data_IF_144021454283
#
_entry.id   IF_144021454283
#
_cell.length_a   1.000
_cell.length_b   1.000
_cell.length_c   1.000
_cell.angle_alpha   90.00
_cell.angle_beta   90.00
_cell.angle_gamma   90.00
#
_symmetry.space_group_name_H-M   'P 1'
#
loop_
_entity.id
_entity.type
_entity.pdbx_description
1 polymer ?
#
# COMPACT_ATOMS: atom_id res chain seq x y z
N UNK A 1 18.11 -15.07 -21.80
CA UNK A 1 17.39 -14.94 -20.75
C UNK A 1 17.80 -14.18 -19.42
N UNK A 2 17.77 -12.94 -19.54
CA UNK A 2 19.14 -12.05 -19.58
C UNK A 2 19.10 -11.99 -17.95
N UNK A 3 20.08 -12.43 -17.24
CA UNK A 3 20.93 -11.93 -16.12
C UNK A 3 20.85 -10.60 -15.50
N UNK A 4 20.27 -10.25 -14.50
CA UNK A 4 20.37 -8.45 -14.03
C UNK A 4 21.00 -8.47 -12.60
N UNK A 5 22.06 -7.54 -12.90
CA UNK A 5 22.95 -6.94 -11.50
C UNK A 5 21.81 -6.43 -10.76
N UNK A 6 21.89 -6.75 -9.33
CA UNK A 6 21.09 -6.53 -8.49
C UNK A 6 21.88 -6.15 -7.19
N UNK A 7 22.46 -5.09 -6.61
CA UNK A 7 22.87 -4.96 -5.47
C UNK A 7 22.07 -5.50 -4.16
N UNK A 8 22.12 -5.98 -3.52
CA UNK A 8 21.79 -6.95 -2.44
C UNK A 8 21.38 -5.68 -1.22
N UNK A 9 23.02 -5.13 -0.80
CA UNK A 9 23.31 -3.93 -0.01
C UNK A 9 25.28 -3.35 -0.28
N UNK A 10 24.87 -1.94 0.23
CA UNK A 10 26.56 -1.71 -0.31
C UNK A 10 26.92 -1.61 1.05
N UNK A 11 28.35 -2.19 1.23
CA UNK A 11 29.09 -2.36 2.20
C UNK A 11 30.00 -1.36 2.30
N UNK A 12 30.52 -0.65 3.36
CA UNK A 12 31.29 0.24 3.29
C UNK A 12 33.18 0.43 2.45
N UNK A 13 33.19 -0.71 1.79
CA UNK A 13 34.14 -0.84 1.18
C UNK A 13 33.70 -0.95 -0.57
N UNK A 14 32.57 -0.57 -0.76
CA UNK A 14 31.83 -1.08 -2.08
C UNK A 14 31.91 -1.81 -2.77
N UNK A 15 32.08 -3.06 -2.61
CA UNK A 15 32.78 -4.23 -3.21
C UNK A 15 31.47 -5.56 -3.31
N UNK A 16 30.39 -5.71 -2.70
CA UNK A 16 29.64 -6.21 -2.91
C UNK A 16 28.57 -6.30 -3.91
N UNK A 17 28.96 -6.45 -4.81
CA UNK A 17 27.86 -6.83 -6.05
C UNK A 17 28.12 -7.84 -6.60
N UNK A 18 26.73 -8.45 -6.45
CA UNK A 18 26.74 -9.57 -6.59
C UNK A 18 25.48 -10.02 -7.96
N UNK A 19 25.45 -10.77 -8.98
CA UNK A 19 25.06 -11.14 -10.01
C UNK A 19 23.99 -11.86 -9.49
N UNK A 20 22.37 -11.69 -9.59
CA UNK A 20 21.07 -11.72 -9.50
C UNK A 20 19.99 -12.56 -10.72
N UNK A 21 19.43 -13.50 -9.96
CA UNK A 21 18.18 -13.51 -10.85
C UNK A 21 16.49 -13.01 -10.08
N UNK A 22 16.12 -11.94 -10.82
CA UNK A 22 15.29 -11.86 -10.59
C UNK A 22 14.04 -12.27 -11.69
N UNK A 23 13.33 -12.74 -10.96
CA UNK A 23 12.17 -13.84 -11.73
C UNK A 23 10.69 -13.56 -10.51
N UNK A 24 9.45 -13.12 -11.16
CA UNK A 24 8.30 -12.91 -10.41
C UNK A 24 8.43 -12.21 -9.28
N UNK A 25 9.07 -10.38 -9.44
CA UNK A 25 8.98 -9.88 -8.59
C UNK A 25 9.91 -9.99 -7.28
N UNK A 26 10.67 -11.51 -7.10
CA UNK A 26 11.68 -11.24 -5.86
C UNK A 26 13.17 -11.46 -7.03
N UNK A 27 14.09 -11.82 -5.71
CA UNK A 27 15.17 -12.06 -5.91
C UNK A 27 15.62 -13.71 -5.80
N UNK A 28 16.22 -14.37 -6.48
CA UNK A 28 17.08 -15.63 -6.56
C UNK A 28 18.70 -15.57 -6.77
N UNK A 29 19.08 -16.25 -6.00
CA UNK A 29 20.24 -16.75 -5.79
C UNK A 29 20.71 -18.26 -6.01
N UNK A 30 21.80 -18.68 -6.24
CA UNK A 30 22.81 -19.99 -5.88
C UNK A 30 23.66 -20.09 -4.44
N UNK A 31 23.41 -21.06 -3.98
CA UNK A 31 24.14 -21.46 -2.93
C UNK A 31 25.84 -21.00 -2.77
N UNK A 32 25.99 -20.95 -4.22
CA UNK A 32 27.43 -20.16 -4.65
C UNK A 32 27.31 -18.78 -4.36
N UNK A 33 26.37 -18.35 -4.51
CA UNK A 33 26.42 -16.70 -4.79
C UNK A 33 25.64 -16.28 -3.77
N UNK A 34 25.24 -17.46 -2.47
CA UNK A 34 25.33 -16.37 -1.08
C UNK A 34 26.67 -16.85 -0.51
N UNK A 35 27.23 -17.91 -0.64
CA UNK A 35 28.54 -17.95 -0.22
C UNK A 35 29.28 -16.54 -0.38
N UNK A 36 29.74 -16.28 -1.46
CA UNK A 36 30.31 -15.27 -2.14
C UNK A 36 29.72 -14.49 -1.66
N UNK A 37 28.30 -13.57 -1.68
CA UNK A 37 27.86 -12.42 -0.87
C UNK A 37 28.42 -12.52 0.57
N UNK A 38 28.30 -13.84 1.26
CA UNK A 38 28.65 -13.64 2.72
C UNK A 38 29.82 -14.32 3.09
N UNK A 39 31.23 -14.41 2.15
CA UNK A 39 32.40 -14.80 2.34
C UNK A 39 32.28 -15.67 3.07
N UNK A 40 31.52 -17.07 2.87
CA UNK A 40 31.56 -18.24 3.66
C UNK A 40 31.92 -19.44 2.97
N UNK A 41 32.24 -20.75 2.87
CA UNK A 41 31.97 -21.69 2.05
C UNK A 41 30.42 -22.09 1.59
N UNK A 42 30.61 -22.56 0.87
CA UNK A 42 29.40 -23.29 0.05
C UNK A 42 28.79 -24.12 1.22
N UNK A 43 29.50 -25.37 2.13
CA UNK A 43 28.84 -26.07 2.96
C UNK A 43 28.37 -25.83 4.37
N UNK A 44 29.27 -24.25 4.74
CA UNK A 44 27.87 -23.45 5.41
C UNK A 44 26.54 -22.99 5.11
N UNK A 45 26.53 -22.72 3.76
CA UNK A 45 25.28 -22.04 3.42
C UNK A 45 24.28 -23.32 3.39
N UNK A 46 24.80 -24.28 3.26
CA UNK A 46 23.89 -25.50 3.13
C UNK A 46 23.72 -26.18 4.28
N UNK A 47 24.53 -26.09 5.18
CA UNK A 47 24.49 -26.43 6.72
C UNK A 47 22.86 -25.48 7.40
N UNK A 48 23.25 -23.66 6.74
CA UNK A 48 22.61 -22.83 7.27
C UNK A 48 20.69 -23.75 6.98
N UNK A 49 20.33 -23.53 5.50
CA UNK A 49 19.79 -23.87 4.42
C UNK A 49 19.31 -24.97 5.60
N UNK A 50 19.78 -25.88 5.29
CA UNK A 50 19.30 -27.57 6.33
C UNK A 50 18.41 -27.46 7.16
N UNK A 51 18.83 -26.45 8.17
CA UNK A 51 18.52 -25.80 9.79
C UNK A 51 17.12 -25.10 9.59
N UNK A 52 17.36 -24.23 8.76
CA UNK A 52 15.97 -23.28 8.62
C UNK A 52 14.83 -23.85 8.00
N UNK A 53 15.25 -25.23 6.95
CA UNK A 53 13.94 -26.12 6.65
C UNK A 53 13.41 -27.02 8.12
N UNK A 54 14.67 -27.43 8.69
CA UNK A 54 13.97 -28.39 9.85
C UNK A 54 13.56 -28.23 11.04
N UNK A 55 13.66 -26.77 11.18
CA UNK A 55 13.25 -26.11 12.36
C UNK A 55 11.46 -25.08 11.56
N UNK A 56 11.20 -25.63 10.61
CA UNK A 56 9.95 -25.19 9.82
C UNK A 56 10.07 -23.53 9.82
N UNK A 57 10.88 -22.99 9.67
CA UNK A 57 10.38 -21.51 9.39
C UNK A 57 10.48 -21.35 8.30
N UNK A 58 11.07 -22.10 6.58
CA UNK A 58 10.47 -21.95 5.84
C UNK A 58 10.01 -23.01 5.08
N UNK A 59 9.30 -23.19 4.04
CA UNK A 59 8.97 -24.66 3.39
C UNK A 59 9.80 -24.55 2.28
N UNK A 60 10.36 -25.66 1.79
CA UNK A 60 11.25 -25.86 0.63
C UNK A 60 10.57 -25.83 -0.33
N UNK A 61 9.58 -25.85 -0.58
CA UNK A 61 8.35 -25.97 -1.88
C UNK A 61 8.45 -24.65 -2.29
N UNK A 62 8.26 -23.77 -1.42
CA UNK A 62 7.96 -22.45 -1.62
C UNK A 62 9.20 -21.06 -1.56
N UNK A 63 10.33 -22.16 -1.37
CA UNK A 63 12.07 -21.01 -1.58
C UNK A 63 12.84 -21.71 -2.07
N UNK A 64 12.70 -22.98 -2.84
CA UNK A 64 13.77 -23.72 -4.05
C UNK A 64 13.03 -23.59 -5.51
N UNK A 65 13.72 -23.31 -5.93
CA UNK A 65 13.32 -23.56 -7.69
C UNK A 65 14.48 -23.79 -8.42
N UNK A 66 14.58 -24.63 -9.33
CA UNK A 66 15.42 -25.55 -10.09
C UNK A 66 15.64 -24.01 -11.12
N UNK A 67 16.62 -23.58 -11.89
CA UNK A 67 16.58 -23.46 -12.65
C UNK A 67 17.90 -23.32 -13.66
N UNK A 68 17.73 -24.19 -15.66
CA UNK A 68 18.09 -24.50 -16.14
C UNK A 68 19.12 -23.36 -16.52
N UNK A 69 20.73 -23.80 -16.18
CA UNK A 69 21.83 -23.13 -16.46
C UNK A 69 22.13 -24.05 -18.11
N UNK A 70 23.20 -23.16 -19.18
CA UNK A 70 23.43 -23.69 -20.00
C UNK A 70 25.18 -22.59 -19.58
N UNK A 71 26.00 -23.55 -19.66
CA UNK A 71 27.36 -22.55 -19.54
C UNK A 71 27.88 -24.06 -20.46
N UNK A 72 29.41 -23.08 -21.44
CA UNK A 72 30.00 -23.55 -21.96
C UNK A 72 31.35 -24.29 -21.21
N UNK A 73 31.79 -25.69 -21.02
CA UNK A 73 33.13 -25.99 -20.57
C UNK A 73 33.81 -26.00 -21.74
N UNK A 74 35.05 -25.49 -22.36
CA UNK A 74 35.67 -26.10 -23.25
C UNK A 74 35.04 -26.02 -24.57
N UNK A 75 34.95 -27.21 -25.16
CA UNK A 75 34.47 -27.34 -26.79
C UNK A 75 32.60 -27.73 -26.35
N UNK A 76 32.42 -28.19 -24.87
CA UNK A 76 30.99 -28.18 -24.79
C UNK A 76 29.77 -27.61 -24.48
N UNK A 77 28.39 -27.42 -25.00
CA UNK A 77 27.08 -26.69 -23.94
C UNK A 77 27.52 -27.56 -23.43
N UNK A 78 27.01 -27.50 -22.00
CA UNK A 78 26.27 -28.37 -20.47
C UNK A 78 25.45 -27.61 -20.09
N UNK A 79 24.09 -28.44 -19.80
CA UNK A 79 23.21 -27.67 -19.89
C UNK A 79 22.85 -28.59 -18.14
N UNK A 80 22.90 -27.28 -17.40
CA UNK A 80 22.40 -28.04 -15.81
C UNK A 80 20.72 -27.49 -15.19
N UNK A 81 20.57 -28.21 -14.17
CA UNK A 81 19.22 -27.52 -13.40
C UNK A 81 20.53 -27.40 -11.97
N UNK A 82 20.20 -25.77 -12.08
CA UNK A 82 20.73 -25.60 -10.06
C UNK A 82 19.81 -24.77 -9.30
N UNK A 83 19.69 -25.36 -8.13
CA UNK A 83 18.84 -24.97 -7.29
C UNK A 83 19.13 -23.21 -6.99
N UNK A 84 17.88 -22.58 -7.03
CA UNK A 84 18.11 -21.02 -6.71
C UNK A 84 17.40 -20.98 -5.56
N UNK A 85 17.42 -19.81 -4.36
CA UNK A 85 17.00 -19.70 -3.33
C UNK A 85 16.48 -18.83 -3.38
N UNK A 86 15.50 -18.33 -2.76
CA UNK A 86 13.56 -17.38 -2.83
C UNK A 86 15.18 -16.46 -1.93
N UNK A 87 14.18 -14.62 -1.82
CA UNK A 87 14.52 -13.92 -0.90
C UNK A 87 14.66 -14.30 0.51
N UNK A 88 13.44 -14.84 1.06
CA UNK A 88 13.36 -15.20 2.30
C UNK A 88 14.77 -15.88 2.89
N UNK A 89 14.80 -16.96 1.95
CA UNK A 89 16.16 -17.84 2.22
C UNK A 89 17.47 -17.62 2.56
N UNK A 90 17.79 -16.52 1.63
CA UNK A 90 18.80 -15.63 1.54
C UNK A 90 18.86 -14.61 2.71
N UNK A 91 17.94 -13.81 2.87
CA UNK A 91 18.17 -13.18 4.30
C UNK A 91 17.75 -14.29 5.21
N UNK A 92 16.90 -15.56 5.92
CA UNK A 92 17.49 -16.11 6.63
C UNK A 92 18.38 -16.57 7.06
N UNK A 93 19.19 -17.34 5.83
CA UNK A 93 20.78 -17.52 5.94
C UNK A 93 21.87 -16.36 6.25
N UNK A 94 21.75 -15.27 6.03
CA UNK A 94 22.24 -13.85 6.39
C UNK A 94 22.12 -13.94 7.67
N UNK A 95 21.06 -13.72 8.63
CA UNK A 95 21.26 -13.24 9.79
C UNK A 95 21.56 -14.42 10.58
N UNK A 96 22.05 -15.94 9.91
CA UNK A 96 23.20 -17.14 10.66
C UNK A 96 24.11 -16.99 10.38
N UNK A 97 24.44 -16.67 9.07
CA UNK A 97 25.83 -16.88 8.77
C UNK A 97 26.68 -15.66 10.04
N UNK A 98 28.06 -16.74 10.11
CA UNK A 98 28.96 -15.90 11.09
C UNK A 98 29.98 -15.37 10.27
N UNK A 99 30.37 -14.66 9.64
CA UNK A 99 31.45 -13.83 8.87
C UNK A 99 31.05 -12.37 8.98
N UNK A 100 31.96 -11.48 8.43
CA UNK A 100 32.65 -10.27 8.63
C UNK A 100 31.31 -9.63 7.85
N UNK A 101 31.01 -10.02 6.54
CA UNK A 101 29.88 -10.04 5.65
C UNK A 101 28.62 -10.36 6.72
N UNK A 102 28.28 -11.27 7.08
CA UNK A 102 26.90 -11.30 7.94
C UNK A 102 27.09 -10.82 8.78
N UNK A 103 27.61 -9.82 9.90
CA UNK A 103 28.16 -9.09 10.41
C UNK A 103 27.29 -7.77 9.93
N UNK A 104 28.05 -7.47 8.48
CA UNK A 104 27.63 -6.18 7.96
C UNK A 104 26.05 -6.03 7.80
N UNK A 105 25.93 -6.88 7.46
CA UNK A 105 24.46 -7.64 6.94
C UNK A 105 23.21 -7.42 7.89
N UNK A 106 23.46 -7.58 8.91
CA UNK A 106 23.06 -7.98 9.70
C UNK A 106 22.84 -6.38 10.48
N UNK A 107 24.02 -5.30 10.51
CA UNK A 107 24.17 -3.91 10.85
C UNK A 107 23.14 -3.38 10.07
N UNK A 108 23.27 -3.40 8.14
CA UNK A 108 22.68 -2.52 7.90
C UNK A 108 20.93 -2.75 7.74
N UNK A 109 20.89 -3.84 8.09
CA UNK A 109 19.34 -4.87 7.96
C UNK A 109 18.80 -4.20 8.96
N UNK A 110 19.46 -4.09 10.64
CA UNK A 110 18.82 -3.39 11.80
C UNK A 110 18.87 -1.93 11.39
N UNK A 111 19.48 -1.39 10.49
CA UNK A 111 19.80 0.27 10.53
C UNK A 111 18.44 0.63 9.78
N UNK A 112 18.35 -0.25 8.54
CA UNK A 112 16.71 -0.53 7.76
C UNK A 112 15.52 -0.33 8.62
N UNK A 113 15.63 -1.05 9.16
CA UNK A 113 14.46 -1.71 10.19
C UNK A 113 14.03 -0.62 11.36
N UNK A 114 15.39 -0.12 11.85
CA UNK A 114 14.97 0.80 13.14
C UNK A 114 14.84 2.07 11.99
N UNK A 115 15.68 2.31 11.14
CA UNK A 115 14.79 3.50 10.19
C UNK A 115 13.48 3.52 10.11
N UNK A 116 12.74 2.46 9.43
CA UNK A 116 11.58 2.36 9.46
C UNK A 116 10.97 2.64 10.26
N UNK A 117 10.78 1.73 11.37
CA UNK A 117 10.36 2.16 13.13
C UNK A 117 10.67 3.96 13.61
N UNK A 118 11.56 4.38 13.50
CA UNK A 118 11.08 5.52 13.78
C UNK A 118 10.84 6.73 12.89
N UNK A 119 11.02 6.49 11.46
CA UNK A 119 10.39 7.92 10.77
C UNK A 119 9.43 6.94 10.05
N UNK A 120 8.69 5.92 9.77
CA UNK A 120 7.80 5.21 8.92
C UNK A 120 7.60 4.99 7.60
N UNK A 121 9.24 5.10 7.17
CA UNK A 121 9.79 4.49 5.73
C UNK A 121 11.07 4.31 5.69
N UNK A 122 11.88 3.42 4.87
CA UNK A 122 13.10 3.26 4.22
C UNK A 122 12.90 3.22 2.89
N UNK A 123 13.98 3.97 2.20
CA UNK A 123 13.96 4.38 1.07
C UNK A 123 15.85 3.98 0.25
N UNK A 124 15.78 3.74 -1.22
CA UNK A 124 17.11 3.32 -1.57
C UNK A 124 17.12 4.77 -2.40
N UNK A 125 17.29 5.59 -2.22
CA UNK A 125 17.40 6.98 -3.06
C UNK A 125 18.35 7.01 -4.46
N UNK A 126 19.47 6.19 -4.17
CA UNK A 126 20.51 5.70 -5.04
C UNK A 126 19.44 4.79 -6.27
N UNK A 127 19.06 3.46 -6.39
CA UNK A 127 17.77 2.95 -6.94
C UNK A 127 17.08 3.93 -7.70
N UNK A 128 16.37 4.70 -6.58
CA UNK A 128 15.43 5.27 -7.41
C UNK A 128 15.36 6.42 -7.87
N UNK A 129 17.21 7.21 -7.74
CA UNK A 129 17.23 8.08 -9.18
C UNK A 129 17.96 7.52 -10.35
N UNK A 130 18.26 6.31 -10.08
CA UNK A 130 18.85 5.22 -11.32
C UNK A 130 17.67 4.60 -11.74
N UNK A 131 16.97 4.90 -12.47
CA UNK A 131 16.16 3.41 -12.91
C UNK A 131 17.05 2.13 -13.45
N UNK A 132 16.31 1.44 -13.49
CA UNK A 132 16.74 0.20 -14.16
C UNK A 132 17.31 -0.18 -15.30
N UNK A 133 18.25 -0.74 -16.06
CA UNK A 133 18.40 -0.47 -17.52
C UNK A 133 17.27 -1.40 -18.53
N UNK A 134 16.33 -0.51 -19.31
CA UNK A 134 16.09 -1.44 -20.53
C UNK A 134 16.06 -2.89 -20.58
N UNK A 135 15.52 -3.90 -20.22
CA UNK A 135 15.71 -5.21 -20.54
C UNK A 135 16.53 -5.94 -19.22
N UNK A 136 16.62 -5.12 -18.20
CA UNK A 136 17.40 -6.09 -17.21
C UNK A 136 16.25 -6.69 -16.26
N UNK A 137 15.00 -7.13 -16.35
CA UNK A 137 14.62 -7.49 -15.64
C UNK A 137 14.05 -6.93 -14.15
N UNK A 138 14.33 -5.83 -13.79
CA UNK A 138 14.23 -5.37 -12.50
C UNK A 138 13.26 -4.36 -12.84
N UNK A 139 12.32 -4.89 -12.00
CA UNK A 139 11.18 -3.53 -12.09
C UNK A 139 11.42 -2.30 -11.68
N UNK A 140 11.00 -1.05 -12.23
CA UNK A 140 10.51 0.00 -11.47
C UNK A 140 9.33 -0.23 -10.39
N UNK A 141 9.78 0.41 -9.52
CA UNK A 141 8.79 1.21 -8.68
C UNK A 141 8.80 2.37 -8.06
N UNK A 142 9.10 3.34 -8.92
CA UNK A 142 8.94 4.87 -9.03
C UNK A 142 8.02 5.28 -8.43
N UNK A 143 7.09 4.77 -9.75
CA UNK A 143 5.79 5.34 -9.92
C UNK A 143 5.04 4.93 -9.15
N UNK A 144 4.60 3.62 -8.39
CA UNK A 144 4.03 3.08 -7.71
C UNK A 144 4.42 3.88 -5.83
N UNK A 145 5.97 4.15 -5.83
CA UNK A 145 6.52 5.14 -4.50
C UNK A 145 5.36 6.08 -4.83
N UNK A 146 5.56 6.86 -5.50
CA UNK A 146 4.95 7.98 -6.20
C UNK A 146 3.34 7.91 -5.98
N UNK A 147 2.54 7.45 -6.46
CA UNK A 147 1.23 6.83 -5.97
C UNK A 147 1.16 6.80 -4.68
N UNK A 148 1.75 6.28 -4.01
CA UNK A 148 1.80 5.70 -2.37
C UNK A 148 1.95 7.39 -1.78
N UNK A 149 3.15 8.27 -2.35
CA UNK A 149 2.93 9.29 -1.50
C UNK A 149 1.78 10.27 -1.83
N UNK A 150 1.35 10.27 -2.99
CA UNK A 150 -0.47 11.35 -3.73
C UNK A 150 -1.15 10.84 -2.56
N UNK A 151 -1.25 9.36 -2.53
CA UNK A 151 -2.34 8.66 -1.68
C UNK A 151 -2.45 9.49 -0.24
N UNK A 152 -1.23 9.40 0.43
CA UNK A 152 -0.72 10.00 2.09
C UNK A 152 -0.63 10.92 2.52
N UNK A 153 -0.18 11.99 0.83
CA UNK A 153 -0.65 13.59 0.92
C UNK A 153 -1.96 13.64 0.80
N UNK A 154 -3.14 13.27 0.04
CA UNK A 154 -4.14 13.66 0.00
C UNK A 154 -5.21 12.95 0.89
N UNK A 155 -4.68 12.31 1.84
CA UNK A 155 -5.59 11.58 3.14
C UNK A 155 -6.26 12.82 3.64
N UNK A 156 -7.53 13.01 4.01
CA UNK A 156 -8.24 13.68 4.62
C UNK A 156 -7.39 15.08 5.57
N UNK A 157 -7.18 13.63 6.91
CA UNK A 157 -5.74 14.26 7.74
C UNK A 157 -4.32 15.23 7.27
N UNK A 158 -3.70 14.53 6.60
CA UNK A 158 -3.29 14.83 6.05
C UNK A 158 -3.16 16.39 5.15
N UNK A 159 -4.10 16.52 4.07
CA UNK A 159 -4.80 17.92 3.81
C UNK A 159 -4.50 18.53 5.04
N UNK A 160 -5.54 18.25 5.94
CA UNK A 160 -6.41 19.50 6.80
C UNK A 160 -5.01 20.08 7.55
N UNK A 161 -4.02 19.60 8.08
CA UNK A 161 -3.08 19.30 8.56
C UNK A 161 -2.28 20.51 7.47
N UNK A 162 -2.24 20.54 6.60
CA UNK A 162 -1.12 21.11 5.83
C UNK A 162 -2.23 22.18 5.02
N UNK A 163 -3.21 22.35 5.00
CA UNK A 163 -4.28 23.01 4.63
C UNK A 163 -4.42 23.98 5.35
N UNK A 164 -4.60 23.78 7.16
CA UNK A 164 -4.39 24.40 7.95
C UNK A 164 -2.88 25.16 8.10
N UNK A 165 -1.63 24.50 8.31
CA UNK A 165 -0.59 25.40 8.10
C UNK A 165 -0.29 26.39 6.98
N UNK A 166 -0.93 26.37 5.82
CA UNK A 166 -0.59 26.87 5.19
C UNK A 166 -1.64 28.41 5.58
N UNK A 167 -3.06 28.12 5.68
CA UNK A 167 -4.09 28.90 5.46
C UNK A 167 -3.48 29.69 7.12
N UNK A 168 -3.08 29.52 8.54
CA UNK A 168 -2.41 30.03 9.60
C UNK A 168 -1.39 31.21 9.22
N UNK A 169 -0.97 31.16 7.96
CA UNK A 169 -0.51 32.59 7.28
C UNK A 169 -1.63 33.49 6.95
N UNK A 170 -2.64 33.02 6.46
CA UNK A 170 -3.83 34.24 6.36
C UNK A 170 -4.05 35.54 7.45
N UNK A 171 -4.13 36.23 7.29
CA UNK A 171 -3.97 37.50 7.89
C UNK A 171 -5.18 37.50 8.57
N UNK A 172 -6.38 36.46 8.34
CA UNK A 172 -7.79 36.97 8.92
C UNK A 172 -8.22 35.43 9.83
N UNK A 173 -6.98 33.89 9.29
CA UNK A 173 -7.31 33.24 10.26
C UNK A 173 -7.29 33.30 11.16
N UNK A 174 -8.52 32.45 12.26
CA UNK A 174 -8.30 31.37 13.37
C UNK A 174 -8.85 30.42 13.54
N UNK A 175 -8.62 29.22 14.23
CA UNK A 175 -8.86 28.15 14.69
C UNK A 175 -10.06 27.63 15.10
N UNK A 176 -10.79 28.74 15.95
CA UNK A 176 -11.84 28.50 16.59
C UNK A 176 -13.21 29.30 15.79
N UNK A 177 -12.89 29.89 15.37
CA UNK A 177 -14.28 30.33 14.06
C UNK A 177 -14.81 29.84 13.74
N UNK A 178 -16.02 30.02 13.27
CA UNK A 178 -17.11 28.82 12.42
C UNK A 178 -16.98 28.82 10.98
N UNK A 179 -16.58 29.97 10.76
CA UNK A 179 -16.20 30.75 8.65
C UNK A 179 -14.87 29.59 8.50
N UNK A 180 -13.80 28.99 9.51
CA UNK A 180 -13.20 28.70 9.02
C UNK A 180 -13.54 26.96 9.15
N UNK A 181 -14.55 26.69 9.92
CA UNK A 181 -14.99 25.01 9.28
C UNK A 181 -15.77 24.89 8.17
N UNK A 182 -16.27 26.34 7.67
CA UNK A 182 -17.33 26.36 7.03
C UNK A 182 -15.80 26.46 5.63
N UNK A 183 -15.47 27.12 5.94
CA UNK A 183 -14.27 27.25 4.30
C UNK A 183 -13.47 25.75 4.11
N UNK A 184 -13.32 25.02 5.31
CA UNK A 184 -12.77 23.95 4.90
C UNK A 184 -13.90 22.38 4.41
N UNK A 185 -14.80 22.98 5.19
CA UNK A 185 -16.52 22.28 4.01
C UNK A 185 -16.23 22.96 2.57
N UNK A 186 -15.92 23.67 2.25
CA UNK A 186 -16.56 24.38 1.12
C UNK A 186 -15.28 23.94 0.23
N UNK A 187 -14.04 24.01 0.34
CA UNK A 187 -12.76 23.34 -0.67
C UNK A 187 -12.98 21.93 -0.47
N UNK A 188 -13.27 20.81 0.69
CA UNK A 188 -13.41 19.55 0.52
C UNK A 188 -14.58 19.17 -0.54
N UNK A 189 -15.63 19.93 -0.27
CA UNK A 189 -16.92 19.92 -1.62
C UNK A 189 -16.47 20.33 -3.26
N UNK A 190 -15.82 21.72 -3.10
CA UNK A 190 -14.94 21.51 -4.44
C UNK A 190 -14.04 21.05 -4.93
N UNK A 191 -13.08 20.00 -4.47
CA UNK A 191 -12.40 18.90 -4.97
C UNK A 191 -13.23 17.68 -5.15
N UNK A 192 -14.41 17.44 -4.45
CA UNK A 192 -14.84 16.32 -4.84
C UNK A 192 -15.65 16.53 -5.80
N UNK A 193 -16.18 17.52 -5.98
CA UNK A 193 -16.79 18.15 -7.28
C UNK A 193 -16.34 18.28 -8.42
N UNK A 194 -14.34 18.47 -8.11
CA UNK A 194 -14.09 18.60 -9.70
C UNK A 194 -13.44 17.42 -10.23
N UNK A 195 -13.88 16.13 -8.99
CA UNK A 195 -13.91 14.85 -9.93
C UNK A 195 -14.99 13.93 -9.94
N UNK A 196 -16.14 14.09 -9.41
CA UNK A 196 -17.06 13.46 -9.35
C UNK A 196 -17.89 14.13 -9.97
N UNK A 197 -18.20 15.33 -9.97
CA UNK A 197 -19.18 16.28 -10.46
C UNK A 197 -20.47 16.27 -9.21
N UNK A 198 -20.01 16.32 -7.81
CA UNK A 198 -20.83 15.88 -6.96
C UNK A 198 -20.09 16.53 -5.41
N UNK A 199 -21.04 16.87 -4.73
CA UNK A 199 -20.75 17.08 -3.66
C UNK A 199 -20.50 15.91 -2.98
N UNK A 200 -19.58 15.76 -1.43
CA UNK A 200 -19.42 15.14 -0.36
C UNK A 200 -20.52 14.38 0.03
N UNK A 201 -22.14 15.10 0.19
CA UNK A 201 -22.95 14.91 0.61
C UNK A 201 -23.82 14.14 -0.03
N UNK A 202 -23.89 14.85 -2.19
CA UNK A 202 -24.60 14.24 -3.00
C UNK A 202 -24.16 12.81 -3.20
N UNK A 203 -22.40 12.89 -2.92
CA UNK A 203 -21.60 11.20 -3.07
C UNK A 203 -22.21 10.07 -2.53
N UNK A 204 -22.64 10.41 -1.32
CA UNK A 204 -22.94 9.48 -0.24
C UNK A 204 -23.93 9.28 -0.21
N UNK A 205 -24.89 10.28 -0.37
CA UNK A 205 -26.68 9.46 -0.96
C UNK A 205 -26.59 8.88 -1.82
N UNK A 206 -26.08 9.10 -2.99
CA UNK A 206 -26.34 8.13 -4.08
C UNK A 206 -25.68 6.93 -3.83
N UNK A 207 -24.59 6.93 -3.75
CA UNK A 207 -23.81 5.50 -3.57
C UNK A 207 -24.27 4.60 -2.63
N UNK A 208 -24.39 5.48 -1.33
CA UNK A 208 -24.56 4.08 -0.07
C UNK A 208 -25.77 3.78 -0.31
N UNK A 209 -25.58 2.48 -0.72
CA UNK A 209 -26.31 1.78 -0.58
C UNK A 209 -26.32 0.13 -0.71
N UNK A 210 -27.73 -0.53 0.86
CA UNK A 210 -27.23 -1.55 1.44
C UNK A 210 -27.08 -3.21 0.42
N UNK A 211 -28.20 -2.69 -1.04
CA UNK A 211 -28.50 -3.66 -1.85
C UNK A 211 -26.90 -4.02 -2.59
N UNK A 212 -25.96 -3.15 -2.42
CA UNK A 212 -24.46 -3.25 -2.93
C UNK A 212 -23.75 -4.33 -1.95
N UNK A 213 -22.85 -4.98 -2.60
CA UNK A 213 -21.51 -5.56 -2.01
C UNK A 213 -20.75 -4.48 -0.97
N UNK A 214 -20.95 -4.42 -0.42
CA UNK A 214 -20.49 -3.50 1.12
C UNK A 214 -20.82 -2.19 1.18
N UNK A 215 -22.13 -2.11 0.97
CA UNK A 215 -22.40 -0.90 0.44
C UNK A 215 -22.70 0.50 -0.32
N UNK A 216 -21.47 -0.34 -1.54
CA UNK A 216 -20.80 0.78 -2.24
C UNK A 216 -19.82 1.10 -1.94
N UNK A 217 -19.49 0.95 -1.15
CA UNK A 217 -18.07 1.21 -0.69
C UNK A 217 -16.73 0.35 -1.57
N UNK A 218 -15.75 1.33 -2.04
CA UNK A 218 -14.56 0.89 -2.38
C UNK A 218 -13.46 0.82 -0.98
N UNK A 219 -13.51 1.53 -0.44
CA UNK A 219 -12.20 1.69 0.83
C UNK A 219 -12.77 1.66 1.86
N UNK A 220 -11.98 1.16 3.19
CA UNK A 220 -12.68 1.43 4.57
C UNK A 220 -11.21 0.92 5.10
N UNK A 221 -10.98 1.26 6.55
CA UNK A 221 -10.22 1.41 7.18
C UNK A 221 -9.52 -0.11 7.49
N UNK A 222 -10.13 -1.22 8.13
CA UNK A 222 -10.06 -2.60 7.77
C UNK A 222 -11.23 -3.41 8.14
N UNK A 223 -11.08 -4.94 7.73
CA UNK A 223 -11.93 -5.60 8.22
C UNK A 223 -12.96 -5.42 7.56
N UNK A 224 -14.56 -5.43 8.22
CA UNK A 224 -15.48 -5.54 7.92
C UNK A 224 -16.36 -3.88 8.14
N UNK A 225 -17.16 -3.59 7.07
CA UNK A 225 -17.95 -1.89 7.17
C UNK A 225 -18.56 -1.66 8.30
N UNK A 226 -17.54 -0.69 9.35
CA UNK A 226 -18.39 0.21 9.87
C UNK A 226 -19.66 1.39 10.08
N UNK A 227 -20.55 1.61 10.67
CA UNK A 227 -21.18 2.83 10.75
C UNK A 227 -19.88 4.06 10.74
N UNK A 228 -18.86 4.40 10.77
CA UNK A 228 -18.01 5.15 11.15
C UNK A 228 -17.21 5.65 9.42
N UNK A 229 -17.36 4.46 8.70
CA UNK A 229 -17.20 3.97 7.21
C UNK A 229 -17.99 4.78 6.25
N UNK A 230 -19.41 4.42 6.34
CA UNK A 230 -20.34 5.23 5.61
C UNK A 230 -20.61 6.37 5.72
N UNK A 231 -20.06 7.31 6.54
CA UNK A 231 -20.18 8.84 6.25
C UNK A 231 -18.89 9.20 5.63
N UNK A 232 -18.25 8.75 5.28
CA UNK A 232 -16.82 9.30 4.31
C UNK A 232 -16.67 9.09 2.95
N UNK A 233 -17.18 10.20 2.57
CA UNK A 233 -17.34 10.82 1.04
C UNK A 233 -16.12 9.95 0.06
N UNK A 234 -14.59 10.09 0.58
CA UNK A 234 -13.89 9.02 0.06
C UNK A 234 -13.71 7.59 -0.43
N UNK A 235 -15.00 7.15 0.65
CA UNK A 235 -14.57 5.69 0.76
C UNK A 235 -16.09 5.40 -0.47
N UNK A 236 -16.58 6.08 -0.92
CA UNK A 236 -17.58 5.73 -2.42
C UNK A 236 -16.60 5.87 -3.22
N UNK A 237 -15.49 6.17 -3.32
CA UNK A 237 -15.11 6.77 -4.69
C UNK A 237 -14.80 5.70 -5.84
N UNK A 238 -14.49 5.41 -7.08
CA UNK A 238 -13.68 4.36 -8.08
C UNK A 238 -12.52 4.69 -8.08
N UNK A 239 -11.58 4.02 -8.32
CA UNK A 239 -10.05 3.90 -8.12
C UNK A 239 -9.62 4.93 -9.24
N UNK A 240 -10.35 5.24 -10.59
CA UNK A 240 -9.68 6.47 -11.07
C UNK A 240 -10.23 7.97 -10.72
N UNK A 241 -11.28 7.52 -9.71
CA UNK A 241 -11.79 8.95 -9.04
C UNK A 241 -10.99 9.31 -7.45
N UNK A 242 -10.31 8.18 -6.97
CA UNK A 242 -8.84 8.68 -5.84
C UNK A 242 -8.22 9.01 -6.51
N UNK A 243 -7.38 8.18 -7.36
CA UNK A 243 -6.33 8.71 -8.37
C UNK A 243 -6.61 10.25 -8.65
N UNK A 244 -7.20 10.60 -9.50
CA UNK A 244 -7.53 12.42 -10.16
C UNK A 244 -7.79 12.99 -8.63
N UNK A 245 -8.72 12.87 -7.48
CA UNK A 245 -8.97 13.25 -6.17
C UNK A 245 -6.91 13.67 -5.79
N UNK A 246 -6.37 12.40 -5.55
CA UNK A 246 -4.74 12.32 -5.24
C UNK A 246 -3.82 13.18 -5.67
N UNK A 247 -4.44 13.59 -7.31
CA UNK A 247 -3.48 14.57 -8.43
C UNK A 247 -3.82 15.99 -7.98
N UNK A 248 -5.27 16.59 -7.54
CA UNK A 248 -5.42 17.76 -7.74
C UNK A 248 -5.46 17.94 -6.60
N UNK A 249 -5.78 17.69 -5.37
CA UNK A 249 -5.46 17.84 -3.82
C UNK A 249 -4.04 17.97 -3.86
N UNK A 250 -2.74 16.85 -4.66
CA UNK A 250 -1.70 17.46 -4.16
C UNK A 250 -1.43 18.26 -5.18
N UNK A 251 -1.11 18.77 -6.18
CA UNK A 251 -1.11 20.16 -7.33
C UNK A 251 -1.76 21.20 -6.26
N UNK A 252 -2.70 21.45 -5.97
CA UNK A 252 -3.41 22.40 -4.82
C UNK A 252 -2.43 22.91 -3.99
N UNK A 253 -2.33 21.75 -3.04
CA UNK A 253 -1.65 21.92 -2.04
C UNK A 253 -0.13 22.65 -2.20
N UNK A 254 0.46 22.07 -3.49
CA UNK A 254 1.99 22.88 -3.97
C UNK A 254 1.69 24.33 -4.23
N UNK A 255 0.50 24.35 -5.15
CA UNK A 255 0.22 26.09 -5.32
C UNK A 255 0.13 26.75 -4.28
N UNK A 256 -0.99 26.41 -3.00
CA UNK A 256 -0.97 27.09 -1.90
C UNK A 256 0.09 27.40 -1.26
N UNK A 257 1.26 26.15 -1.40
CA UNK A 257 2.49 26.21 -0.38
C UNK A 257 3.19 27.25 -1.06
N UNK A 258 3.59 27.11 -2.15
CA UNK A 258 4.29 27.60 -2.88
C UNK A 258 3.71 30.27 -2.98
N UNK A 259 2.45 29.84 -2.77
CA UNK A 259 1.79 31.15 -3.00
C UNK A 259 2.15 31.95 -1.35
N UNK A 260 2.02 30.94 -0.21
CA UNK A 260 2.53 31.65 1.09
C UNK A 260 3.29 31.73 1.32
N UNK A 261 4.35 31.09 0.49
CA UNK A 261 6.00 31.12 0.66
C UNK A 261 6.10 32.82 0.05
N UNK A 262 5.57 33.18 -0.98
CA UNK A 262 5.92 34.32 -1.55
C UNK A 262 5.96 35.82 -0.88
N UNK A 263 5.10 35.55 0.37
CA UNK A 263 4.87 36.16 1.34
C UNK A 263 3.74 37.30 1.24
N UNK A 264 2.81 36.88 -0.02
CA UNK A 264 1.33 37.65 0.01
C UNK A 264 0.40 37.77 1.31
N UNK A 265 0.26 38.51 1.36
CA UNK A 265 -0.91 38.62 2.76
C UNK A 265 -2.23 37.88 1.52
N UNK A 266 -2.50 37.22 2.42
CA UNK A 266 -4.09 36.45 1.31
C UNK A 266 -4.86 35.47 2.36
N UNK A 267 -6.36 36.72 2.61
CA UNK A 267 -7.32 36.13 3.58
C UNK A 267 -7.71 34.70 3.28
N UNK A 268 -8.90 34.19 4.11
CA UNK A 268 -9.58 33.17 3.41
C UNK A 268 -10.01 32.88 2.10
N UNK A 269 -10.98 33.98 2.02
CA UNK A 269 -11.90 34.43 0.92
C UNK A 269 -10.97 34.52 -0.48
N UNK A 270 -9.87 34.64 -0.41
CA UNK A 270 -8.89 35.06 -1.72
C UNK A 270 -8.56 33.42 -1.99
N UNK A 271 -8.47 32.77 -0.88
CA UNK A 271 -8.43 31.25 -1.07
C UNK A 271 -9.17 30.79 -1.77
N UNK A 272 -10.42 30.69 -1.53
CA UNK A 272 -11.63 30.14 -2.17
C UNK A 272 -11.66 30.81 -3.74
N UNK A 273 -10.97 32.06 -4.40
CA UNK A 273 -11.40 32.39 -5.81
C UNK A 273 -10.28 31.76 -6.25
N UNK A 274 -9.09 31.96 -5.80
CA UNK A 274 -7.73 30.81 -6.10
C UNK A 274 -7.75 29.49 -6.48
N UNK A 275 -8.68 28.84 -5.81
CA UNK A 275 -8.71 27.40 -5.99
C UNK A 275 -10.07 27.72 -7.13
N UNK A 276 -11.00 28.25 -7.16
CA UNK A 276 -12.13 27.97 -8.36
C UNK A 276 -11.27 28.42 -9.58
N UNK A 277 -10.38 29.15 -9.35
CA UNK A 277 -9.56 29.83 -10.72
C UNK A 277 -8.21 28.60 -11.45
N UNK A 278 -7.85 27.75 -10.00
CA UNK A 278 -6.94 26.74 -10.02
C UNK A 278 -7.81 25.43 -10.75
N UNK A 279 -9.15 25.37 -10.34
CA UNK A 279 -9.67 24.14 -10.73
C UNK A 279 -10.06 24.30 -12.47
N UNK A 280 -10.58 25.74 -12.51
CA UNK A 280 -10.62 26.36 -13.85
C UNK A 280 -9.71 26.34 -15.07
N UNK A 281 -8.76 26.60 -14.23
CA UNK A 281 -7.34 26.30 -15.37
C UNK A 281 -6.52 25.12 -15.46
N UNK A 282 -7.19 24.19 -14.97
CA UNK A 282 -7.13 22.44 -14.99
C UNK A 282 -8.13 22.26 -15.83
N UNK A 283 -9.03 22.98 -16.38
CA UNK A 283 -10.26 22.57 -17.50
C UNK A 283 -11.19 21.39 -15.95
N UNK A 284 -10.83 21.52 -14.93
CA UNK A 284 -11.99 21.06 -13.91
C UNK A 284 -13.49 21.77 -13.43
N UNK A 285 -14.22 21.41 -13.07
CA UNK A 285 -15.66 21.45 -13.11
C UNK A 285 -15.19 22.15 -11.82
N UNK A 286 -15.97 23.26 -11.72
CA UNK A 286 -15.71 24.46 -10.38
C UNK A 286 -17.34 24.24 -9.78
N UNK A 287 -17.79 23.97 -8.66
CA UNK A 287 -18.87 23.16 -7.79
C UNK A 287 -19.31 25.14 -7.64
N UNK A 288 -20.58 25.66 -8.70
CA UNK A 288 -21.19 26.64 -8.63
C UNK A 288 -21.99 27.28 -7.42
N UNK A 289 -22.13 26.19 -6.48
CA UNK A 289 -22.80 26.79 -5.74
C UNK A 289 -23.00 25.70 -3.95
N UNK A 290 -23.54 25.39 -2.99
CA UNK A 290 -23.35 24.99 -1.97
C UNK A 290 -23.81 23.31 -2.20
N UNK A 291 -24.00 23.00 -3.29
CA UNK A 291 -24.82 21.54 -4.17
C UNK A 291 -26.10 21.80 -3.41
N UNK A 292 -27.46 20.33 -3.71
CA UNK A 292 -28.83 20.74 -3.35
C UNK A 292 -29.10 19.98 -2.29
N UNK A 293 -27.53 18.83 -1.44
CA UNK A 293 -27.92 18.19 -0.43
C UNK A 293 -27.26 18.04 0.77
N UNK A 294 -27.67 18.44 2.24
CA UNK A 294 -27.52 18.88 3.17
C UNK A 294 -26.67 17.49 3.63
N UNK A 295 -25.41 17.29 4.17
CA UNK A 295 -24.79 16.66 4.66
C UNK A 295 -25.27 15.84 5.77
N UNK A 296 -25.79 16.59 6.67
CA UNK A 296 -27.06 15.70 7.77
C UNK A 296 -28.04 14.72 7.03
N UNK A 297 -28.63 15.13 5.98
CA UNK A 297 -29.70 14.52 5.34
C UNK A 297 -28.81 12.66 4.84
N UNK A 298 -27.68 13.22 3.70
CA UNK A 298 -26.59 12.17 3.55
C UNK A 298 -26.42 11.08 4.63
N UNK A 299 -25.65 12.01 5.72
CA UNK A 299 -25.38 10.56 6.66
C UNK A 299 -26.10 10.51 7.79
N UNK A 300 -27.81 10.60 7.41
CA UNK A 300 -28.47 9.58 7.62
C UNK A 300 -29.14 8.79 7.13
N UNK A 301 -29.31 9.22 5.62
CA UNK A 301 -29.21 8.27 4.94
C UNK A 301 -28.12 7.08 4.72
N UNK A 302 -27.72 7.39 4.98
CA UNK A 302 -26.08 6.18 5.04
C UNK A 302 -26.45 5.41 5.77
N UNK A 303 -26.43 6.00 6.70
CA UNK A 303 -26.57 4.74 8.30
C UNK A 303 -28.01 3.98 8.29
N UNK A 304 -29.17 4.55 7.90
CA UNK A 304 -30.22 3.94 7.60
C UNK A 304 -29.79 2.16 6.25
N UNK A 305 -29.10 2.70 5.60
CA UNK A 305 -28.56 1.70 4.53
C UNK A 305 -27.51 0.63 5.02
N UNK A 306 -27.24 1.50 6.07
CA UNK A 306 -26.02 0.29 6.85
C UNK A 306 -26.26 -0.30 7.81
N UNK A 307 -27.87 0.15 8.04
CA UNK A 307 -28.53 -0.79 9.65
C UNK A 307 -29.30 -1.72 8.81
N UNK A 308 -29.53 -1.91 7.29
CA UNK A 308 -29.94 -2.99 6.49
C UNK A 308 -29.12 -3.36 6.60
N UNK A 309 -27.64 -3.36 5.86
CA UNK A 309 -26.85 -3.99 5.70
C UNK A 309 -26.37 -5.04 6.50
N UNK A 310 -25.80 -4.38 7.76
CA UNK A 310 -25.52 -4.68 9.04
C UNK A 310 -26.62 -5.98 9.42
N UNK A 311 -27.78 -5.65 9.45
CA UNK A 311 -28.87 -6.84 9.54
C UNK A 311 -29.14 -8.22 8.78
N UNK A 312 -28.52 -7.69 7.30
CA UNK A 312 -28.05 -8.88 5.89
C UNK A 312 -27.25 -8.90 6.18
N UNK A 313 -25.81 -8.93 6.55
CA UNK A 313 -24.85 -9.69 7.02
C UNK A 313 -25.02 -10.56 8.20
N UNK A 314 -25.40 -10.07 8.96
CA UNK A 314 -25.82 -11.35 10.84
C UNK A 314 -26.36 -12.35 10.19
N UNK A 315 -27.57 -12.39 9.46
CA UNK A 315 -28.71 -12.94 8.95
C UNK A 315 -28.04 -14.50 7.90
N UNK A 316 -27.10 -13.74 6.77
CA UNK A 316 -25.90 -14.24 6.27
C UNK A 316 -25.12 -15.36 7.00
N UNK A 317 -24.31 -14.87 8.41
CA UNK A 317 -23.37 -15.20 9.33
C UNK A 317 -24.27 -16.29 9.79
N UNK A 318 -25.57 -15.84 10.12
CA UNK A 318 -26.12 -17.03 11.09
C UNK A 318 -26.19 -18.25 9.97
N UNK A 319 -26.98 -18.09 9.05
CA UNK A 319 -27.27 -19.07 8.10
C UNK A 319 -26.20 -20.03 7.97
N UNK A 320 -24.78 -19.13 7.90
CA UNK A 320 -23.08 -19.65 7.69
C UNK A 320 -22.96 -21.22 9.08
N UNK A 321 -23.68 -20.27 9.70
CA UNK A 321 -22.90 -21.07 11.25
C UNK A 321 -23.85 -22.04 11.44
N UNK A 322 -25.31 -21.90 10.92
CA UNK A 322 -26.07 -23.23 10.75
C UNK A 322 -25.86 -23.91 9.89
N UNK A 323 -25.11 -24.19 8.85
CA UNK A 323 -24.93 -24.82 7.59
C UNK A 323 -23.33 -25.91 8.38
N UNK A 324 -22.86 -24.84 8.80
CA UNK A 324 -21.66 -25.53 9.03
C UNK A 324 -21.74 -26.22 10.74
N UNK A 325 -22.66 -25.82 11.34
CA UNK A 325 -23.29 -27.01 12.39
C UNK A 325 -23.76 -28.41 12.06
N UNK A 326 -24.66 -28.11 10.95
CA UNK A 326 -25.39 -29.15 10.81
C UNK A 326 -24.24 -29.93 10.07
N UNK A 327 -23.52 -29.45 9.26
CA UNK A 327 -22.66 -30.26 8.26
C UNK A 327 -21.44 -31.23 9.63
N UNK A 328 -21.59 -30.36 10.48
CA UNK A 328 -20.36 -31.29 11.71
C UNK A 328 -21.23 -32.25 12.34
N UNK A 329 -22.24 -32.27 13.26
CA UNK A 329 -23.45 -32.92 13.53
C UNK A 329 -23.63 -33.90 12.62
N UNK A 330 -24.01 -34.00 11.42
CA UNK A 330 -23.92 -34.91 9.91
C UNK A 330 -22.61 -35.88 10.33
N UNK A 331 -21.36 -35.48 10.18
CA UNK A 331 -20.27 -35.58 10.29
C UNK A 331 -19.99 -36.67 11.30
N UNK A 332 -20.58 -35.91 12.63
CA UNK A 332 -20.19 -37.01 13.68
C UNK A 332 -21.67 -37.83 13.99
N UNK A 333 -22.31 -37.92 13.34
CA UNK A 333 -23.61 -38.87 13.34
C UNK A 333 -23.05 -39.93 12.65
N UNK A 334 -22.13 -39.95 11.03
CA UNK A 334 -21.87 -40.70 10.77
C UNK A 334 -20.78 -41.12 11.37
N UNK A 335 -19.92 -40.85 12.08
CA UNK A 335 -18.63 -41.48 13.10
C UNK A 335 -18.93 -41.98 14.19
N UNK A 336 -20.45 -42.43 14.45
CA UNK A 336 -20.76 -43.21 15.88
C UNK A 336 -21.19 -44.80 15.11
N UNK A 337 -20.37 -45.50 15.57
CA UNK A 337 -20.55 -46.70 15.97
C UNK A 337 -21.99 -47.64 16.00
N UNK A 338 -22.53 -48.73 14.89
CA UNK A 338 -23.77 -49.09 14.84
C UNK A 338 -24.27 -49.75 15.69
N UNK A 339 -25.21 -49.57 16.82
CA UNK A 339 -25.32 -50.12 17.90
C UNK A 339 -25.99 -51.51 17.58
N UNK A 340 -25.22 -52.65 18.04
CA UNK A 340 -25.29 -53.85 17.64
C UNK A 340 -26.65 -53.98 18.26
N UNK A 341 -28.37 -54.20 17.94
CA UNK A 341 -29.47 -54.73 18.37
C UNK A 341 -29.02 -56.30 18.38
N UNK A 342 -29.74 -56.54 19.94
CA UNK A 342 -29.20 -57.94 20.28
C UNK A 342 -29.46 -58.95 19.90
#
# INVERSE_FOLDING_TARGET
MIPGEFLLYETEDGKTRVECRFVEDTLWLTQALMAELFQVKIPTINEHLKTIYADGELLPEATIRKFLIVRQEGSRQVSRNIDHYHLDAILAVGYRVRSTRGTQFRRWATERLREYLIKGFTLDDQRLKNPPVAGSGVPDYFDELLERIRDIRASERRMYLRVREIFAMAADYSPSLAETMQFFKVIQNKLHFAVTGKTAAELIHERADSSKANMGLTTWKSGTVRKADVSIAKNYLFENEIGELNRIVVMWLDFAEDQAKRRKEVFLKDWEEKLNSFLAFNDRNVLPNAGNLSKKHADAHAEAEYAKFAAQCRALLESEGEAYNLNMLEAAAKALPEQQKK
#
